data_IF_016191207354
#
_entry.id   IF_016191207354
#
_cell.length_a   1.000
_cell.length_b   1.000
_cell.length_c   1.000
_cell.angle_alpha   90.00
_cell.angle_beta   90.00
_cell.angle_gamma   90.00
#
_symmetry.space_group_name_H-M   'P 1'
#
loop_
_entity.id
_entity.type
_entity.pdbx_description
1 polymer ?
#
# COMPACT_ATOMS: atom_id res chain seq x y z
N UNK A 1 27.78 10.49 -21.57
CA UNK A 1 28.45 12.02 -21.04
C UNK A 1 28.45 13.27 -21.52
N UNK A 2 28.05 14.44 -20.21
CA UNK A 2 27.83 15.63 -21.13
C UNK A 2 29.26 16.04 -21.38
N UNK A 3 29.33 16.60 -22.10
CA UNK A 3 30.58 17.42 -22.82
C UNK A 3 30.24 18.31 -23.72
N UNK A 4 31.30 19.96 -23.53
CA UNK A 4 31.15 21.15 -24.05
C UNK A 4 29.77 21.87 -23.57
N UNK A 5 29.53 21.75 -22.14
CA UNK A 5 28.33 22.17 -21.42
C UNK A 5 28.76 23.50 -21.16
N UNK A 6 28.05 24.69 -22.40
CA UNK A 6 28.11 26.45 -21.78
C UNK A 6 27.34 26.33 -20.59
N UNK A 7 25.91 26.43 -20.09
CA UNK A 7 25.36 26.37 -18.83
C UNK A 7 24.43 24.88 -18.93
N UNK A 8 24.90 25.07 -17.10
CA UNK A 8 24.10 23.95 -17.00
C UNK A 8 22.95 24.71 -15.68
N UNK A 9 21.93 24.22 -15.54
CA UNK A 9 20.51 23.90 -14.32
C UNK A 9 20.76 22.91 -14.40
N UNK A 10 21.48 23.33 -12.72
CA UNK A 10 21.00 22.02 -11.53
C UNK A 10 20.25 22.32 -10.69
N UNK A 11 18.82 21.52 -10.89
CA UNK A 11 17.36 21.81 -10.25
C UNK A 11 16.97 21.34 -9.17
N UNK A 12 16.23 21.72 -7.96
CA UNK A 12 15.62 20.54 -6.95
C UNK A 12 16.84 20.15 -5.59
N UNK A 13 17.93 20.71 -5.66
CA UNK A 13 18.74 21.02 -5.01
C UNK A 13 18.26 21.00 -3.64
N UNK A 14 17.45 20.60 -3.03
CA UNK A 14 17.20 20.25 -1.42
C UNK A 14 17.45 19.17 -0.59
N UNK A 15 17.77 19.75 0.77
CA UNK A 15 18.13 18.51 1.69
C UNK A 15 17.31 17.35 1.92
N UNK A 16 17.93 16.31 1.29
CA UNK A 16 18.02 15.12 1.58
C UNK A 16 17.58 14.51 0.32
N UNK A 17 17.45 15.09 -0.85
CA UNK A 17 17.83 14.71 -1.92
C UNK A 17 18.94 15.15 -2.91
N UNK A 18 19.64 16.14 -2.50
CA UNK A 18 21.23 15.93 -2.75
C UNK A 18 22.04 16.89 -2.07
N UNK A 19 23.17 15.86 -1.63
CA UNK A 19 23.21 14.55 -1.98
C UNK A 19 22.01 13.80 -1.10
N UNK A 20 22.09 12.69 -1.89
CA UNK A 20 20.83 11.37 -1.53
C UNK A 20 21.99 10.78 -0.45
N UNK A 21 21.39 11.05 0.68
CA UNK A 21 21.29 10.73 2.09
C UNK A 21 20.64 8.97 1.90
N UNK A 22 21.51 7.86 1.71
CA UNK A 22 21.12 6.73 2.37
C UNK A 22 20.75 6.32 3.70
N UNK A 23 19.76 5.77 4.30
CA UNK A 23 19.53 5.85 5.65
C UNK A 23 20.31 4.40 5.65
N UNK A 24 21.63 4.60 6.19
CA UNK A 24 22.00 2.97 6.88
C UNK A 24 21.61 2.07 7.51
N UNK A 25 20.67 0.95 7.13
CA UNK A 25 20.08 0.47 8.10
C UNK A 25 20.03 -1.53 6.90
N UNK A 26 21.53 -1.92 7.72
CA UNK A 26 21.08 -3.46 6.82
C UNK A 26 21.46 -4.46 7.89
N UNK A 27 21.41 -5.66 7.66
CA UNK A 27 21.95 -6.72 8.63
C UNK A 27 22.97 -6.89 9.26
N UNK A 28 23.99 -6.23 8.47
CA UNK A 28 25.37 -5.72 9.58
C UNK A 28 26.27 -4.23 8.97
N UNK A 29 25.99 -3.91 10.23
CA UNK A 29 27.18 -2.82 10.65
C UNK A 29 27.79 -2.40 10.41
N UNK A 30 28.35 -1.26 10.17
CA UNK A 30 30.33 -0.50 9.64
C UNK A 30 30.87 -1.36 9.54
N UNK A 31 31.23 -1.63 10.99
CA UNK A 31 32.16 -2.27 11.83
C UNK A 31 32.27 -3.92 11.81
N UNK A 32 31.00 -4.26 11.53
CA UNK A 32 31.33 -6.27 10.76
C UNK A 32 31.43 -5.76 9.95
N UNK A 33 31.17 -5.00 8.56
CA UNK A 33 31.15 -5.04 7.51
C UNK A 33 32.86 -4.29 7.24
N UNK A 34 33.46 -3.60 7.77
CA UNK A 34 35.13 -3.17 7.80
C UNK A 34 36.14 -4.92 8.23
N UNK A 35 35.20 -5.22 9.13
CA UNK A 35 36.37 -6.70 9.99
C UNK A 35 35.54 -8.06 8.26
N UNK A 36 34.58 -7.74 7.81
CA UNK A 36 34.62 -8.91 6.72
C UNK A 36 35.41 -7.93 5.38
N UNK A 37 35.93 -7.12 5.21
CA UNK A 37 36.82 -6.16 4.56
C UNK A 37 38.20 -6.83 4.88
N UNK A 38 38.81 -7.02 5.99
CA UNK A 38 39.78 -7.37 6.96
C UNK A 38 40.32 -9.14 6.08
N UNK A 39 39.41 -9.56 5.73
CA UNK A 39 39.18 -11.12 5.32
C UNK A 39 39.13 -11.70 3.78
N UNK A 40 39.07 -10.22 3.42
CA UNK A 40 38.72 -10.18 1.58
C UNK A 40 37.36 -10.20 1.38
N UNK A 41 36.41 -10.10 2.00
CA UNK A 41 34.84 -10.51 1.80
C UNK A 41 34.69 -8.92 1.50
N UNK A 42 33.91 -8.42 0.29
CA UNK A 42 33.61 -7.15 -0.10
C UNK A 42 32.37 -7.70 -0.06
N UNK A 43 31.81 -6.56 0.43
CA UNK A 43 30.13 -6.42 0.34
C UNK A 43 29.93 -5.05 -0.71
N UNK A 44 28.69 -5.14 -1.13
CA UNK A 44 27.95 -3.52 -1.37
C UNK A 44 28.33 -2.86 -0.66
N UNK A 45 28.60 -1.44 -1.36
CA UNK A 45 29.11 0.36 -0.85
C UNK A 45 28.45 0.04 0.65
N UNK A 46 29.51 0.88 1.43
CA UNK A 46 28.72 1.22 2.43
C UNK A 46 27.98 2.61 2.15
N UNK A 47 26.72 3.31 2.94
CA UNK A 47 25.90 4.27 2.93
C UNK A 47 27.59 5.39 2.50
N UNK A 48 28.57 5.46 3.33
CA UNK A 48 29.53 6.10 3.77
C UNK A 48 30.14 6.43 2.35
N UNK A 49 30.41 4.86 1.67
CA UNK A 49 31.36 5.02 0.60
C UNK A 49 30.24 5.97 -0.73
N UNK A 50 29.41 5.02 -0.71
CA UNK A 50 28.04 6.36 -1.66
C UNK A 50 28.04 7.54 -1.40
N UNK A 51 27.62 7.77 -0.07
CA UNK A 51 27.63 9.65 -0.26
C UNK A 51 28.69 10.18 -0.68
N UNK A 52 29.90 10.01 -0.26
CA UNK A 52 31.41 10.09 -1.25
C UNK A 52 31.02 10.34 -2.51
N UNK A 53 30.62 8.94 -2.96
CA UNK A 53 30.51 8.54 -4.30
C UNK A 53 30.01 9.74 -5.07
N UNK A 54 28.27 9.98 -4.44
CA UNK A 54 27.29 11.38 -4.51
C UNK A 54 28.03 12.22 -4.89
N UNK A 55 28.78 12.84 -3.73
CA UNK A 55 29.06 14.24 -3.50
C UNK A 55 30.70 14.67 -4.78
N UNK A 56 31.29 13.31 -5.10
CA UNK A 56 31.81 13.09 -5.89
C UNK A 56 31.42 13.53 -7.87
N UNK A 57 30.32 12.64 -7.88
CA UNK A 57 29.15 12.58 -9.09
C UNK A 57 28.86 14.93 -9.19
N UNK A 58 28.77 15.06 -7.67
CA UNK A 58 27.77 16.59 -7.43
C UNK A 58 29.19 17.39 -8.51
N UNK A 59 30.41 17.37 -7.61
CA UNK A 59 31.78 17.67 -8.12
C UNK A 59 32.07 17.94 -9.69
N UNK A 60 31.66 16.30 -10.48
CA UNK A 60 32.18 16.59 -11.48
C UNK A 60 31.32 17.17 -12.62
N UNK A 61 29.85 16.99 -12.26
CA UNK A 61 28.97 17.55 -12.79
C UNK A 61 28.80 19.37 -12.80
N UNK A 62 28.73 19.91 -11.71
CA UNK A 62 29.33 21.50 -11.10
C UNK A 62 29.98 21.90 -11.74
N UNK A 63 31.44 21.38 -11.91
CA UNK A 63 32.70 21.80 -12.67
C UNK A 63 32.35 21.69 -14.11
N UNK A 64 31.57 21.04 -15.09
CA UNK A 64 31.65 20.79 -16.12
C UNK A 64 30.83 22.36 -16.93
N UNK A 65 30.11 23.29 -16.43
CA UNK A 65 29.77 24.65 -17.09
C UNK A 65 31.23 25.13 -17.98
N UNK A 66 31.21 25.58 -18.90
CA UNK A 66 32.53 26.48 -19.28
C UNK A 66 31.43 28.17 -18.96
N UNK A 67 30.63 28.49 -18.52
CA UNK A 67 30.24 29.67 -18.76
C UNK A 67 29.24 30.16 -17.79
N UNK A 68 28.47 29.41 -17.37
CA UNK A 68 27.31 29.78 -16.20
C UNK A 68 26.79 28.23 -15.71
N UNK A 69 26.83 28.40 -13.96
CA UNK A 69 26.12 27.37 -13.59
C UNK A 69 25.09 28.04 -12.57
N UNK A 70 23.63 27.11 -12.88
CA UNK A 70 22.51 27.71 -12.16
C UNK A 70 22.27 26.52 -11.33
N UNK A 71 22.10 27.05 -9.71
CA UNK A 71 21.86 25.80 -8.61
C UNK A 71 20.48 26.63 -8.79
N UNK A 72 18.91 25.96 -8.10
CA UNK A 72 17.93 25.88 -7.66
C UNK A 72 17.71 24.90 -6.81
N UNK A 73 17.08 25.80 -5.64
CA UNK A 73 15.84 24.92 -4.61
C UNK A 73 14.06 25.26 -4.30
N UNK A 74 13.38 24.61 -3.96
CA UNK A 74 12.19 24.85 -3.89
C UNK A 74 12.36 24.75 -2.48
N UNK A 75 11.17 25.49 -1.80
CA UNK A 75 10.90 26.18 -0.38
C UNK A 75 9.97 25.35 0.43
N UNK A 76 9.01 24.82 -0.92
CA UNK A 76 7.62 23.59 -0.59
C UNK A 76 7.97 22.80 -1.22
N UNK A 77 7.44 20.98 -1.13
CA UNK A 77 6.88 20.53 -2.20
C UNK A 77 5.57 21.01 -2.77
N UNK A 78 4.74 19.73 -3.48
CA UNK A 78 3.47 20.16 -4.40
C UNK A 78 2.46 19.75 -3.27
N UNK A 79 2.90 19.52 -1.73
CA UNK A 79 2.10 19.22 -0.69
C UNK A 79 1.38 20.81 0.01
N UNK A 80 2.85 21.37 -0.42
CA UNK A 80 2.85 22.45 0.39
C UNK A 80 3.78 22.44 1.95
N UNK A 81 4.56 20.78 1.91
CA UNK A 81 5.39 20.90 2.93
C UNK A 81 6.69 21.91 2.63
N UNK A 82 7.14 22.76 3.78
CA UNK A 82 8.46 23.37 3.57
C UNK A 82 10.05 22.42 3.34
N UNK A 83 10.73 22.79 2.51
CA UNK A 83 11.80 21.71 2.17
C UNK A 83 12.90 22.78 2.41
N UNK A 84 14.01 22.34 2.75
CA UNK A 84 15.38 22.84 2.83
C UNK A 84 16.33 22.88 1.80
N UNK A 85 16.95 24.17 1.29
CA UNK A 85 17.93 24.12 0.51
C UNK A 85 19.12 23.12 1.13
N UNK A 86 19.87 22.54 0.48
CA UNK A 86 20.67 21.81 0.51
C UNK A 86 22.04 22.14 0.84
N UNK A 87 22.61 21.58 2.43
CA UNK A 87 24.17 21.88 2.50
C UNK A 87 25.22 22.58 1.31
N UNK A 88 25.21 21.81 0.63
CA UNK A 88 25.85 22.55 -0.47
C UNK A 88 25.94 24.16 -1.11
N UNK A 89 24.56 24.41 -0.95
CA UNK A 89 24.97 26.35 -0.84
C UNK A 89 25.34 26.71 0.13
N UNK A 90 26.00 26.51 1.54
CA UNK A 90 26.29 26.70 1.86
C UNK A 90 28.27 26.67 2.15
N UNK A 91 28.12 25.33 1.47
CA UNK A 91 29.83 25.21 0.94
C UNK A 91 30.67 26.29 -0.16
N UNK A 92 28.82 26.30 -0.73
CA UNK A 92 29.37 27.08 -2.18
C UNK A 92 29.57 28.82 -1.87
N UNK A 93 28.57 28.78 -0.93
CA UNK A 93 28.50 30.28 -0.55
C UNK A 93 29.87 30.74 0.31
N UNK A 94 30.52 29.62 0.84
CA UNK A 94 31.73 30.19 1.53
C UNK A 94 33.05 29.83 0.51
N UNK A 95 33.12 29.23 -0.82
CA UNK A 95 34.01 29.54 -1.69
C UNK A 95 33.90 30.78 -2.07
N UNK A 96 32.68 31.21 -2.37
CA UNK A 96 32.29 32.19 -3.04
C UNK A 96 31.47 33.63 -2.29
N UNK A 97 31.98 33.89 -1.32
CA UNK A 97 31.09 34.61 -0.41
C UNK A 97 30.40 36.05 -0.76
N UNK A 98 30.55 36.14 -2.45
CA UNK A 98 30.08 37.34 -3.13
C UNK A 98 28.71 36.74 -3.84
N UNK A 99 28.46 35.69 -3.68
CA UNK A 99 27.10 34.97 -4.34
C UNK A 99 25.67 35.35 -3.08
N UNK A 100 25.14 35.69 -4.10
CA UNK A 100 23.44 35.97 -3.45
C UNK A 100 22.74 34.80 -4.11
N UNK A 101 22.11 34.29 -2.85
CA UNK A 101 20.49 33.86 -3.09
C UNK A 101 19.65 34.74 -3.69
N UNK A 102 19.19 34.52 -4.87
CA UNK A 102 17.86 34.99 -5.04
C UNK A 102 16.57 34.30 -4.91
N UNK A 103 15.74 34.76 -4.36
CA UNK A 103 13.93 34.33 -4.41
C UNK A 103 12.92 34.50 -5.44
N UNK A 104 12.97 33.43 -6.22
CA UNK A 104 12.18 34.01 -7.98
C UNK A 104 10.67 33.60 -6.98
N UNK A 105 9.91 34.77 -7.16
CA UNK A 105 8.88 35.26 -6.72
C UNK A 105 8.33 34.77 -8.28
N UNK A 106 6.88 33.93 -8.02
CA UNK A 106 6.43 34.14 -8.88
C UNK A 106 5.87 35.04 -9.88
N UNK A 107 5.13 36.08 -9.11
CA UNK A 107 4.77 37.20 -9.97
C UNK A 107 6.22 38.37 -10.78
N UNK A 108 7.10 37.80 -10.43
CA UNK A 108 8.59 38.44 -11.28
C UNK A 108 8.91 38.12 -12.49
N UNK A 109 7.86 37.53 -13.32
CA UNK A 109 8.30 36.34 -14.45
C UNK A 109 6.98 36.59 -15.66
N UNK A 110 6.37 37.54 -15.24
CA UNK A 110 4.84 37.38 -15.64
C UNK A 110 4.55 38.17 -17.01
N UNK A 111 5.47 39.42 -17.62
CA UNK A 111 4.94 40.17 -18.48
C UNK A 111 6.19 40.17 -19.55
N UNK A 112 7.11 38.98 -20.00
CA UNK A 112 7.88 39.43 -20.74
C UNK A 112 8.09 38.58 -22.28
N UNK A 113 7.41 37.73 -22.38
CA UNK A 113 7.25 36.88 -23.21
C UNK A 113 5.97 36.26 -23.90
N UNK A 114 5.63 35.61 -24.94
CA UNK A 114 4.17 34.95 -25.36
C UNK A 114 4.64 33.89 -24.62
N UNK A 115 5.50 32.52 -24.14
CA UNK A 115 5.43 31.79 -23.29
C UNK A 115 4.53 32.25 -21.85
N UNK A 116 5.11 33.18 -21.28
CA UNK A 116 4.78 33.43 -19.64
C UNK A 116 3.59 34.29 -19.66
N UNK A 117 3.32 35.40 -20.54
CA UNK A 117 1.94 36.01 -21.17
C UNK A 117 0.49 34.80 -21.17
N UNK A 118 1.09 33.28 -21.94
CA UNK A 118 0.29 31.95 -21.78
C UNK A 118 0.33 31.57 -20.69
N UNK A 119 1.30 31.18 -19.85
CA UNK A 119 1.03 30.65 -18.59
C UNK A 119 0.18 31.47 -17.30
N UNK A 120 0.76 32.93 -17.96
CA UNK A 120 -0.32 34.12 -16.70
C UNK A 120 -1.93 33.68 -16.91
N UNK A 121 -2.14 33.60 -18.27
CA UNK A 121 -3.43 33.35 -19.07
C UNK A 121 -3.93 31.87 -18.32
N UNK A 122 -3.09 30.76 -18.48
CA UNK A 122 -3.78 29.38 -17.73
C UNK A 122 -3.74 29.99 -15.90
N UNK A 123 -3.00 30.18 -15.52
CA UNK A 123 -2.83 30.88 -14.41
C UNK A 123 -4.23 31.37 -13.88
N UNK A 124 -4.75 32.94 -14.44
CA UNK A 124 -5.83 33.47 -14.28
C UNK A 124 -7.46 32.76 -14.42
N UNK A 125 -6.96 31.68 -15.19
CA UNK A 125 -8.22 30.48 -15.92
C UNK A 125 -8.45 30.43 -14.32
N UNK A 126 -7.53 29.33 -13.52
CA UNK A 126 -7.75 28.48 -12.66
C UNK A 126 -8.05 29.46 -11.66
N UNK A 127 -7.50 30.48 -10.88
CA UNK A 127 -8.03 31.12 -10.02
C UNK A 127 -9.64 31.95 -10.30
N UNK A 128 -9.63 31.75 -11.36
CA UNK A 128 -11.64 32.17 -11.73
C UNK A 128 -12.41 30.89 -11.60
N UNK A 129 -11.36 29.67 -11.85
CA UNK A 129 -12.42 28.63 -11.71
C UNK A 129 -12.59 28.02 -10.17
N UNK A 130 -11.39 28.79 -9.31
CA UNK A 130 -11.41 27.96 -7.97
C UNK A 130 -11.85 29.41 -7.37
N UNK A 131 -11.49 30.50 -6.82
CA UNK A 131 -11.83 31.70 -7.01
C UNK A 131 -13.20 32.34 -7.57
N UNK A 132 -13.44 32.20 -8.07
CA UNK A 132 -14.50 33.20 -9.26
C UNK A 132 -13.95 34.45 -9.18
N UNK A 133 -12.30 35.11 -9.06
CA UNK A 133 -11.76 36.11 -9.07
C UNK A 133 -11.37 36.23 -10.23
N UNK A 134 -11.40 37.19 -10.64
CA UNK A 134 -10.31 37.87 -12.42
C UNK A 134 -9.22 38.51 -11.84
N UNK A 135 -8.15 38.32 -12.00
CA UNK A 135 -6.69 38.62 -11.76
C UNK A 135 -6.40 40.24 -12.69
N UNK A 136 -6.09 41.23 -12.41
CA UNK A 136 -5.77 42.18 -13.19
C UNK A 136 -5.28 41.93 -14.14
N UNK A 137 -5.41 43.27 -15.08
CA UNK A 137 -4.74 42.58 -16.86
C UNK A 137 -5.26 41.50 -17.33
N UNK A 138 -5.88 40.24 -16.63
CA UNK A 138 -6.16 39.29 -17.08
C UNK A 138 -6.95 38.85 -18.79
N UNK A 139 -8.17 39.87 -18.55
CA UNK A 139 -8.47 40.32 -19.83
C UNK A 139 -8.05 40.92 -21.26
N UNK A 140 -7.23 41.57 -20.37
CA UNK A 140 -6.25 42.33 -22.16
C UNK A 140 -5.77 40.84 -22.23
N UNK A 141 -4.82 40.29 -21.81
CA UNK A 141 -4.12 38.91 -21.86
C UNK A 141 -5.01 38.02 -22.88
N UNK A 142 -6.11 37.84 -22.34
CA UNK A 142 -7.31 37.00 -23.17
C UNK A 142 -7.54 37.47 -24.41
N UNK A 143 -8.39 39.10 -24.31
CA UNK A 143 -8.16 39.58 -25.84
C UNK A 143 -7.20 39.46 -26.76
N UNK A 144 -6.11 40.10 -26.46
CA UNK A 144 -4.64 39.32 -27.03
C UNK A 144 -4.50 38.41 -27.74
N UNK A 145 -4.88 37.04 -27.26
CA UNK A 145 -4.82 35.68 -27.73
C UNK A 145 -5.75 35.46 -28.28
N UNK A 146 -7.17 35.97 -27.79
CA UNK A 146 -8.32 35.29 -28.51
C UNK A 146 -8.31 36.44 -30.28
N UNK A 147 -7.50 38.04 -30.29
CA UNK A 147 -7.43 38.27 -31.95
C UNK A 147 -7.05 37.85 -33.03
N UNK A 148 -5.78 36.84 -31.86
CA UNK A 148 -5.33 36.59 -33.17
C UNK A 148 -5.91 34.56 -33.51
N UNK A 149 -5.44 34.96 -35.09
CA UNK A 149 -5.82 33.36 -35.41
C UNK A 149 -5.26 32.26 -35.02
N UNK A 150 -3.40 32.38 -34.94
CA UNK A 150 -3.42 31.42 -34.61
C UNK A 150 -2.90 30.78 -33.18
N UNK A 151 -3.60 31.72 -31.75
CA UNK A 151 -3.84 31.36 -30.84
C UNK A 151 -5.27 30.86 -30.64
N UNK A 152 -6.16 31.73 -30.92
CA UNK A 152 -7.67 31.90 -30.37
C UNK A 152 -8.46 30.42 -30.66
N UNK A 153 -8.18 29.48 -31.01
CA UNK A 153 -8.95 28.29 -31.20
C UNK A 153 -8.43 27.08 -29.87
N UNK A 154 -6.64 27.28 -29.42
CA UNK A 154 -6.13 26.79 -28.15
C UNK A 154 -6.85 27.61 -27.21
N UNK A 155 -6.90 29.20 -26.94
CA UNK A 155 -7.05 29.39 -26.47
C UNK A 155 -8.75 29.14 -26.07
N UNK A 156 -9.64 29.26 -26.78
CA UNK A 156 -11.07 28.92 -26.59
C UNK A 156 -10.65 27.26 -25.86
N UNK A 157 -10.38 26.38 -26.10
CA UNK A 157 -10.14 24.69 -25.65
C UNK A 157 -9.67 25.35 -24.30
N UNK A 158 -8.61 25.92 -23.95
CA UNK A 158 -8.02 26.07 -22.73
C UNK A 158 -9.16 26.44 -21.69
N UNK A 159 -10.20 27.67 -22.42
CA UNK A 159 -11.35 28.24 -21.22
C UNK A 159 -12.06 27.14 -21.32
N UNK A 160 -13.04 26.62 -22.60
CA UNK A 160 -13.78 25.07 -22.01
C UNK A 160 -13.26 24.11 -21.10
N UNK A 161 -11.73 23.76 -20.82
CA UNK A 161 -11.24 22.65 -20.12
C UNK A 161 -11.11 23.41 -18.75
N UNK A 162 -10.85 24.61 -18.29
CA UNK A 162 -11.10 25.13 -16.90
C UNK A 162 -11.99 25.20 -16.31
N UNK A 163 -13.26 25.55 -17.13
CA UNK A 163 -15.15 25.42 -17.16
C UNK A 163 -15.30 24.17 -16.82
N UNK A 164 -14.77 22.98 -17.77
CA UNK A 164 -15.25 21.69 -18.24
C UNK A 164 -15.54 21.19 -16.45
N UNK A 165 -17.10 21.15 -16.48
CA UNK A 165 -17.77 20.21 -15.35
C UNK A 165 -17.58 18.67 -15.83
N UNK A 166 -17.11 17.67 -15.02
CA UNK A 166 -17.28 16.01 -15.48
C UNK A 166 -19.04 16.02 -14.74
N UNK A 167 -19.80 15.84 -15.84
CA UNK A 167 -21.33 15.31 -15.66
C UNK A 167 -20.93 14.22 -15.42
N UNK A 168 -21.60 13.53 -14.29
CA UNK A 168 -21.99 12.37 -13.44
C UNK A 168 -22.58 11.15 -14.58
N UNK A 169 -21.56 11.00 -15.63
CA UNK A 169 -22.06 10.36 -16.66
C UNK A 169 -23.03 9.07 -16.16
N UNK A 170 -23.97 8.81 -16.16
CA UNK A 170 -24.78 7.37 -15.83
C UNK A 170 -24.46 6.69 -16.84
N UNK A 171 -24.15 5.38 -16.91
CA UNK A 171 -24.85 4.08 -17.51
C UNK A 171 -26.15 4.28 -17.55
N UNK A 172 -26.71 3.70 -18.85
CA UNK A 172 -28.08 4.13 -19.61
C UNK A 172 -28.38 2.34 -18.54
N UNK A 173 -29.61 2.11 -18.05
CA UNK A 173 -30.46 0.45 -17.74
C UNK A 173 -29.76 -0.64 -18.72
N UNK A 174 -29.72 -0.31 -19.78
CA UNK A 174 -29.36 -0.99 -21.13
C UNK A 174 -27.34 -1.16 -21.17
N UNK A 175 -27.18 -0.49 -21.02
CA UNK A 175 -25.95 -0.86 -20.57
C UNK A 175 -25.27 -1.50 -19.22
N UNK A 176 -25.95 -1.16 -18.07
CA UNK A 176 -25.72 -1.73 -16.60
C UNK A 176 -26.27 -3.22 -16.87
N UNK A 177 -27.24 -3.24 -17.51
CA UNK A 177 -27.83 -5.07 -17.75
C UNK A 177 -26.87 -5.96 -19.16
N UNK A 178 -26.16 -5.22 -19.62
CA UNK A 178 -24.93 -5.91 -20.67
C UNK A 178 -24.08 -6.01 -19.65
N UNK A 179 -23.48 -5.17 -18.78
CA UNK A 179 -22.36 -5.47 -18.57
C UNK A 179 -22.35 -6.03 -17.31
N UNK A 180 -23.41 -5.92 -16.45
CA UNK A 180 -23.51 -6.29 -15.16
C UNK A 180 -24.25 -7.65 -15.02
N UNK A 181 -24.73 -8.13 -15.82
CA UNK A 181 -26.16 -8.75 -16.11
C UNK A 181 -27.63 -8.23 -15.65
N UNK A 182 -28.31 -9.43 -14.93
CA UNK A 182 -29.47 -9.36 -14.29
C UNK A 182 -29.29 -9.10 -12.62
N UNK A 183 -28.36 -10.30 -12.37
CA UNK A 183 -27.89 -10.11 -10.78
C UNK A 183 -27.03 -9.62 -10.35
N UNK A 184 -26.42 -8.90 -9.80
CA UNK A 184 -25.00 -8.63 -9.46
C UNK A 184 -24.44 -9.84 -8.41
N UNK A 185 -23.30 -10.48 -8.52
CA UNK A 185 -22.85 -11.31 -7.65
C UNK A 185 -21.33 -10.78 -7.32
N UNK A 186 -20.69 -10.71 -6.07
CA UNK A 186 -19.04 -10.53 -6.01
C UNK A 186 -19.11 -10.62 -4.35
N UNK A 187 -18.08 -10.12 -4.35
CA UNK A 187 -16.75 -9.99 -2.83
C UNK A 187 -16.81 -8.86 -2.44
N UNK A 188 -16.83 -8.81 -0.56
CA UNK A 188 -16.63 -7.15 -0.10
C UNK A 188 -15.76 -6.54 -1.05
N UNK A 189 -15.11 -6.35 -1.31
CA UNK A 189 -13.69 -6.06 -1.76
C UNK A 189 -14.39 -4.99 -2.90
N UNK A 190 -15.42 -5.89 -3.85
CA UNK A 190 -16.19 -5.00 -4.89
C UNK A 190 -16.49 -3.69 -4.43
N UNK A 191 -17.03 -3.94 -3.73
CA UNK A 191 -17.95 -2.55 -2.76
C UNK A 191 -17.37 -1.64 -1.96
N UNK A 192 -15.89 -2.36 -1.81
CA UNK A 192 -15.19 -1.56 -1.35
C UNK A 192 -14.52 -0.62 -2.39
N UNK A 193 -14.84 -1.09 -3.40
CA UNK A 193 -13.92 -0.63 -4.50
C UNK A 193 -14.77 0.18 -5.28
N UNK A 194 -15.59 0.39 -5.03
CA UNK A 194 -17.01 0.94 -5.42
C UNK A 194 -16.87 2.09 -4.71
N UNK A 195 -16.73 2.44 -3.57
CA UNK A 195 -16.46 3.17 -2.68
C UNK A 195 -15.71 4.26 -2.87
N UNK A 196 -14.20 3.13 -3.10
CA UNK A 196 -13.03 4.42 -3.51
C UNK A 196 -12.94 4.94 -4.45
N UNK A 197 -13.63 4.30 -5.80
CA UNK A 197 -13.76 4.60 -7.14
C UNK A 197 -14.65 3.99 -7.60
N UNK A 198 -16.01 4.89 -8.03
CA UNK A 198 -16.85 4.15 -8.88
C UNK A 198 -16.39 3.48 -10.40
N UNK A 199 -15.48 4.50 -10.87
CA UNK A 199 -14.83 4.34 -12.13
C UNK A 199 -13.87 3.27 -12.34
N UNK A 200 -12.64 3.32 -11.17
CA UNK A 200 -12.54 1.90 -10.83
C UNK A 200 -12.96 0.55 -10.81
N UNK A 201 -14.17 0.50 -9.78
CA UNK A 201 -14.86 -0.66 -9.62
C UNK A 201 -15.95 -1.12 -11.41
N UNK A 202 -15.83 -0.04 -12.14
CA UNK A 202 -16.40 -0.16 -13.42
C UNK A 202 -15.44 -1.07 -14.68
N UNK A 203 -14.28 -0.53 -14.43
CA UNK A 203 -13.18 -1.14 -15.47
C UNK A 203 -12.76 -2.40 -14.62
N UNK A 204 -12.96 -2.68 -13.50
CA UNK A 204 -12.39 -4.08 -13.19
C UNK A 204 -13.69 -4.98 -12.88
N UNK A 205 -15.06 -4.45 -12.76
CA UNK A 205 -15.81 -5.85 -12.21
C UNK A 205 -16.62 -6.00 -13.69
N UNK A 206 -17.01 -4.20 -14.54
CA UNK A 206 -17.91 -4.06 -15.73
C UNK A 206 -17.07 -4.77 -16.43
N UNK A 207 -16.02 -4.11 -17.16
CA UNK A 207 -15.26 -4.69 -18.29
C UNK A 207 -14.35 -5.71 -17.66
N UNK A 208 -14.15 -6.13 -16.69
CA UNK A 208 -12.80 -7.52 -16.15
C UNK A 208 -12.05 -6.82 -16.62
N UNK A 209 -11.20 -5.54 -16.19
CA UNK A 209 -9.79 -5.63 -16.96
C UNK A 209 -9.36 -5.82 -15.67
N UNK A 210 -7.82 -6.43 -16.42
CA UNK A 210 -7.11 -7.21 -15.85
C UNK A 210 -5.25 -6.73 -15.88
N UNK A 211 -4.75 -6.33 -15.04
CA UNK A 211 -3.69 -5.77 -14.74
C UNK A 211 -2.28 -7.29 -15.73
N UNK A 212 -1.23 -7.22 -16.46
CA UNK A 212 -0.95 -8.37 -17.26
C UNK A 212 0.17 -8.66 -15.73
N UNK A 213 0.06 -10.21 -15.62
CA UNK A 213 0.68 -11.01 -14.41
C UNK A 213 2.30 -10.38 -15.17
N UNK A 214 3.21 -10.23 -14.41
CA UNK A 214 4.70 -10.58 -14.34
C UNK A 214 4.99 -12.05 -13.18
N UNK A 215 5.74 -12.28 -13.88
CA UNK A 215 6.12 -13.72 -13.40
C UNK A 215 7.41 -13.44 -12.18
N UNK A 216 6.65 -13.02 -11.05
CA UNK A 216 7.48 -12.76 -9.92
C UNK A 216 6.31 -12.37 -8.62
N UNK A 217 7.57 -13.15 -7.84
CA UNK A 217 6.55 -13.49 -6.15
C UNK A 217 6.35 -11.74 -5.83
N UNK A 218 5.45 -11.66 -5.63
CA UNK A 218 4.29 -10.12 -4.86
C UNK A 218 3.91 -10.43 -3.61
N UNK A 219 4.07 -9.03 -2.82
CA UNK A 219 3.24 -9.45 -1.41
C UNK A 219 1.99 -10.11 -1.09
N UNK A 220 0.96 -10.00 -2.11
CA UNK A 220 -0.16 -10.70 -1.67
C UNK A 220 -0.01 -12.41 -2.57
N UNK A 221 1.32 -12.56 -2.86
CA UNK A 221 1.35 -14.10 -2.76
C UNK A 221 1.75 -14.62 -1.97
N UNK A 222 2.31 -14.21 -0.75
CA UNK A 222 3.05 -14.27 0.53
C UNK A 222 1.98 -14.34 1.55
N UNK A 223 1.30 -13.95 1.17
CA UNK A 223 0.06 -13.57 2.15
C UNK A 223 -0.89 -14.95 1.63
N UNK A 224 -1.23 -14.71 0.22
CA UNK A 224 -1.85 -16.40 -0.01
C UNK A 224 -1.43 -17.62 0.95
N UNK A 225 0.07 -17.66 0.65
CA UNK A 225 0.34 -18.89 0.78
C UNK A 225 0.55 -18.91 2.87
N UNK A 226 0.46 -17.51 3.45
CA UNK A 226 0.20 -17.62 4.52
C UNK A 226 -1.36 -18.52 5.27
N UNK A 227 -1.91 -17.56 4.13
CA UNK A 227 -3.13 -18.36 4.89
C UNK A 227 -3.62 -19.80 4.48
N UNK A 228 -3.08 -19.94 3.25
CA UNK A 228 -3.46 -21.59 3.00
C UNK A 228 -2.30 -22.49 4.51
N UNK A 229 -1.51 -21.98 4.92
CA UNK A 229 -0.06 -22.58 5.61
C UNK A 229 -1.11 -22.56 6.75
N UNK A 230 -1.67 -21.96 7.35
CA UNK A 230 -2.56 -22.08 8.52
C UNK A 230 -3.88 -22.86 8.40
N UNK A 231 -4.29 -21.99 7.08
CA UNK A 231 -5.68 -23.21 7.10
C UNK A 231 -5.11 -24.90 6.99
N UNK A 232 -4.43 -25.32 6.12
CA UNK A 232 -3.86 -26.47 6.35
C UNK A 232 -3.56 -26.67 7.96
N UNK A 233 -2.62 -26.06 8.65
CA UNK A 233 -2.55 -26.58 9.33
C UNK A 233 -3.49 -26.80 10.47
N UNK A 234 -4.60 -25.81 10.67
CA UNK A 234 -6.13 -26.16 11.06
C UNK A 234 -6.30 -27.05 10.98
N UNK A 235 -6.69 -27.67 9.89
CA UNK A 235 -6.98 -28.93 8.97
C UNK A 235 -6.81 -29.99 10.05
N UNK A 236 -5.24 -30.21 9.81
CA UNK A 236 -4.68 -30.94 10.87
C UNK A 236 -4.49 -31.53 11.75
N UNK A 237 -4.29 -30.29 12.48
CA UNK A 237 -4.77 -30.79 13.93
C UNK A 237 -6.32 -31.58 14.33
N UNK A 238 -7.23 -30.75 13.57
CA UNK A 238 -8.70 -31.43 13.97
C UNK A 238 -8.71 -32.89 13.44
N UNK A 239 -7.92 -33.77 12.67
CA UNK A 239 -7.39 -34.78 12.23
C UNK A 239 -6.92 -35.78 12.92
N UNK A 240 -6.16 -34.96 13.73
CA UNK A 240 -4.57 -35.56 14.55
C UNK A 240 -5.00 -35.89 15.86
N UNK A 241 -5.87 -35.46 16.32
CA UNK A 241 -6.48 -35.88 17.80
C UNK A 241 -6.03 -35.21 18.57
N UNK A 242 -4.88 -33.90 18.20
CA UNK A 242 -4.64 -32.82 19.01
C UNK A 242 -5.52 -31.38 18.96
N UNK A 243 -5.41 -30.83 20.53
CA UNK A 243 -6.15 -29.80 20.33
C UNK A 243 -5.32 -28.52 19.96
N UNK A 244 -5.20 -27.49 19.53
CA UNK A 244 -4.59 -25.87 19.62
C UNK A 244 -4.09 -25.43 20.51
N UNK A 245 -5.05 -25.99 22.06
CA UNK A 245 -4.26 -25.85 23.15
C UNK A 245 -2.72 -26.34 23.78
N UNK A 246 -3.29 -27.70 23.53
CA UNK A 246 -2.32 -29.10 24.08
C UNK A 246 -1.60 -29.81 23.34
N UNK A 247 -1.73 -29.16 21.89
CA UNK A 247 -0.37 -29.59 21.11
C UNK A 247 1.28 -29.20 21.75
N UNK A 248 1.52 -30.70 21.90
CA UNK A 248 3.06 -30.00 21.96
C UNK A 248 4.07 -29.39 20.88
N UNK A 249 4.62 -28.69 21.73
CA UNK A 249 5.41 -27.50 20.65
C UNK A 249 6.19 -28.10 19.42
N UNK A 250 6.98 -29.18 19.96
CA UNK A 250 8.13 -29.83 18.81
C UNK A 250 7.31 -30.64 17.57
N UNK A 251 5.63 -31.31 18.00
CA UNK A 251 4.89 -31.46 17.46
C UNK A 251 4.06 -30.80 16.33
N UNK A 252 3.74 -29.22 16.95
CA UNK A 252 3.10 -28.45 16.00
C UNK A 252 4.34 -27.80 14.98
N UNK A 253 5.75 -27.47 15.69
CA UNK A 253 6.50 -27.16 14.25
C UNK A 253 6.53 -27.80 13.27
N UNK A 254 6.71 -29.36 13.67
CA UNK A 254 7.24 -29.89 12.14
C UNK A 254 5.62 -29.75 11.33
N UNK A 255 4.80 -30.37 12.05
CA UNK A 255 3.38 -30.03 11.44
C UNK A 255 3.42 -28.57 10.57
N UNK A 256 3.67 -28.10 10.85
CA UNK A 256 3.92 -26.35 10.38
C UNK A 256 4.87 -26.46 9.13
N UNK A 257 6.09 -27.23 9.41
CA UNK A 257 7.01 -26.87 8.44
C UNK A 257 6.80 -28.04 7.39
N UNK A 258 5.64 -28.96 7.32
CA UNK A 258 5.34 -30.24 6.47
C UNK A 258 3.81 -29.34 5.59
N UNK A 259 3.04 -28.27 6.22
CA UNK A 259 2.48 -27.19 5.57
C UNK A 259 2.44 -26.22 4.89
N UNK A 260 4.10 -25.68 5.34
CA UNK A 260 3.83 -24.45 4.46
C UNK A 260 4.92 -25.50 3.34
N UNK A 261 6.02 -26.79 3.33
CA UNK A 261 6.45 -26.79 2.58
C UNK A 261 5.53 -27.49 1.68
N UNK A 262 4.35 -28.02 1.70
CA UNK A 262 3.28 -28.66 0.85
C UNK A 262 3.02 -27.26 0.14
N UNK A 263 2.55 -26.25 0.79
CA UNK A 263 1.70 -24.87 0.32
C UNK A 263 2.51 -24.37 -0.49
N UNK A 264 4.38 -24.06 -0.11
CA UNK A 264 4.51 -23.51 -1.56
C UNK A 264 5.09 -24.62 -2.90
N UNK A 265 5.24 -25.84 -2.44
CA UNK A 265 5.63 -26.68 -3.50
C UNK A 265 4.51 -26.76 -4.87
N UNK A 266 3.01 -26.52 -4.13
CA UNK A 266 2.25 -26.61 -4.87
C UNK A 266 1.82 -24.91 -5.48
N UNK A 267 2.57 -23.89 -5.30
CA UNK A 267 2.17 -22.26 -5.59
C UNK A 267 3.09 -22.46 -6.96
N UNK A 268 2.25 -21.98 -7.49
CA UNK A 268 2.47 -21.50 -9.20
C UNK A 268 3.90 -22.37 -10.02
N UNK A 269 3.59 -23.61 -9.49
CA UNK A 269 4.57 -24.77 -10.60
C UNK A 269 5.85 -24.21 -9.90
N UNK A 270 6.42 -24.54 -8.77
CA UNK A 270 7.90 -24.22 -8.59
C UNK A 270 8.40 -22.76 -8.53
N UNK A 271 8.06 -22.18 -8.88
CA UNK A 271 8.52 -20.16 -9.05
C UNK A 271 9.04 -20.49 -7.71
N UNK A 272 8.43 -20.73 -6.54
CA UNK A 272 9.31 -20.47 -5.40
C UNK A 272 10.56 -21.22 -4.88
N UNK A 273 10.79 -22.26 -5.99
CA UNK A 273 11.92 -23.44 -6.12
C UNK A 273 13.23 -22.64 -6.84
N UNK A 274 13.16 -21.48 -7.53
CA UNK A 274 13.88 -21.31 -9.12
C UNK A 274 15.11 -20.40 -8.51
N UNK A 275 15.87 -20.17 -7.28
CA UNK A 275 16.20 -18.56 -6.97
C UNK A 275 16.71 -18.85 -5.96
N UNK A 276 17.89 -18.42 -5.19
CA UNK A 276 18.30 -18.22 -3.75
C UNK A 276 16.98 -17.14 -2.94
N UNK A 277 16.90 -16.33 -3.82
CA UNK A 277 15.67 -15.53 -3.14
C UNK A 277 14.45 -16.04 -2.68
N UNK A 278 13.89 -16.75 -3.33
CA UNK A 278 12.76 -17.89 -3.23
C UNK A 278 12.95 -18.72 -1.99
N UNK A 279 14.65 -19.17 -2.18
CA UNK A 279 14.62 -20.18 -0.90
C UNK A 279 14.65 -19.24 0.12
N UNK A 280 15.26 -17.99 0.17
CA UNK A 280 14.95 -17.08 1.76
C UNK A 280 13.54 -16.67 2.09
N UNK A 281 12.49 -16.77 0.77
CA UNK A 281 11.22 -16.45 1.09
C UNK A 281 10.47 -17.34 1.77
N UNK A 282 11.03 -18.76 1.27
CA UNK A 282 10.47 -19.31 2.24
C UNK A 282 10.53 -20.04 3.16
N UNK A 283 11.89 -19.74 3.85
CA UNK A 283 12.65 -19.68 4.82
C UNK A 283 12.36 -18.91 5.80
N UNK A 284 11.60 -17.66 5.56
CA UNK A 284 10.87 -16.50 6.04
C UNK A 284 9.54 -16.83 6.59
N UNK A 285 9.03 -16.98 5.28
CA UNK A 285 7.30 -17.91 5.10
C UNK A 285 7.49 -18.84 6.70
N UNK A 286 8.13 -19.79 6.50
CA UNK A 286 8.53 -20.97 7.52
C UNK A 286 8.53 -19.86 9.20
N UNK A 287 9.69 -19.09 8.93
CA UNK A 287 9.78 -18.39 10.79
C UNK A 287 8.81 -18.11 10.84
N UNK A 288 8.25 -17.33 10.35
CA UNK A 288 6.66 -16.25 10.38
C UNK A 288 5.50 -17.25 10.88
N UNK A 289 5.07 -18.39 9.94
CA UNK A 289 4.40 -19.25 10.27
C UNK A 289 4.06 -20.22 11.73
N UNK A 290 5.51 -20.31 11.75
CA UNK A 290 5.74 -20.76 13.13
C UNK A 290 5.27 -19.85 14.25
N UNK A 291 5.68 -18.88 14.61
CA UNK A 291 5.52 -17.81 15.10
C UNK A 291 4.18 -17.26 15.67
N UNK A 292 3.61 -17.32 14.13
CA UNK A 292 2.18 -16.55 13.95
C UNK A 292 1.18 -17.86 15.08
N UNK A 293 1.36 -19.11 14.18
CA UNK A 293 1.03 -20.81 15.08
C UNK A 293 1.12 -20.39 16.51
N UNK A 294 2.71 -20.17 16.87
CA UNK A 294 2.44 -19.85 18.37
C UNK A 294 2.22 -19.06 18.99
N UNK A 295 1.98 -17.86 18.90
CA UNK A 295 1.12 -16.65 19.27
C UNK A 295 -0.09 -16.91 19.27
N UNK A 296 -0.92 -17.49 18.45
CA UNK A 296 -2.42 -18.06 18.59
C UNK A 296 -2.48 -18.92 19.58
N UNK A 297 -1.83 -20.17 19.60
CA UNK A 297 -2.06 -20.80 20.86
C UNK A 297 -1.86 -20.27 21.57
N UNK A 298 -0.70 -19.73 22.04
CA UNK A 298 -0.68 -18.95 23.24
C UNK A 298 -1.30 -17.59 23.33
N UNK A 299 -2.54 -17.59 22.81
CA UNK A 299 -3.81 -16.71 22.92
C UNK A 299 -4.87 -17.30 23.36
N UNK A 300 -4.67 -18.72 22.63
CA UNK A 300 -6.08 -19.55 22.69
C UNK A 300 -5.82 -20.67 24.48
N UNK A 301 -4.35 -20.45 24.95
CA UNK A 301 -4.32 -20.81 26.27
C UNK A 301 -4.87 -19.76 27.26
N UNK A 302 -5.47 -18.60 27.07
CA UNK A 302 -5.74 -17.74 27.98
C UNK A 302 -7.06 -17.29 28.12
N UNK A 303 -7.58 -17.80 27.34
CA UNK A 303 -9.11 -17.44 26.82
C UNK A 303 -9.92 -18.89 26.60
N UNK A 304 -10.98 -18.48 27.03
CA UNK A 304 -11.95 -19.73 26.60
C UNK A 304 -12.77 -20.00 24.82
N UNK A 305 -12.13 -18.71 24.17
CA UNK A 305 -12.79 -18.94 22.98
C UNK A 305 -11.82 -20.56 21.95
N UNK A 306 -13.31 -20.82 21.31
CA UNK A 306 -12.40 -22.22 20.47
C UNK A 306 -12.43 -21.91 19.07
N UNK A 307 -11.04 -22.59 18.02
CA UNK A 307 -11.98 -22.03 16.68
C UNK A 307 -12.39 -22.97 16.25
N UNK A 308 -13.66 -22.83 15.65
CA UNK A 308 -14.80 -23.40 15.00
C UNK A 308 -14.75 -23.68 13.70
N UNK A 309 -13.94 -22.62 12.86
CA UNK A 309 -14.18 -22.14 11.48
C UNK A 309 -12.61 -21.75 10.70
N UNK A 310 -12.53 -22.41 9.78
CA UNK A 310 -11.46 -21.60 9.03
C UNK A 310 -11.18 -21.81 7.78
N UNK A 311 -11.34 -20.92 6.86
CA UNK A 311 -11.32 -20.34 5.52
C UNK A 311 -13.01 -20.77 4.76
N UNK A 312 -13.81 -20.26 6.01
CA UNK A 312 -15.56 -20.40 5.82
C UNK A 312 -15.73 -19.73 4.96
N UNK A 313 -15.89 -20.66 3.97
CA UNK A 313 -16.62 -19.89 2.48
C UNK A 313 -18.48 -19.53 2.92
N UNK A 314 -19.36 -18.57 2.63
CA UNK A 314 -20.33 -17.83 3.01
C UNK A 314 -20.83 -17.89 1.04
N UNK A 315 -21.40 -18.21 0.42
CA UNK A 315 -21.77 -18.20 -0.51
C UNK A 315 -23.41 -18.10 -0.85
N UNK A 316 -24.01 -17.78 -1.69
CA UNK A 316 -26.11 -17.15 -2.02
C UNK A 316 -26.41 -18.95 -2.28
N UNK A 317 -25.76 -19.82 -2.70
CA UNK A 317 -26.32 -21.10 -3.03
C UNK A 317 -26.97 -22.17 -2.20
N UNK A 318 -26.79 -21.84 -0.99
CA UNK A 318 -27.56 -21.73 0.31
C UNK A 318 -28.50 -21.09 0.61
N UNK A 319 -29.88 -22.21 0.20
CA UNK A 319 -31.32 -21.79 -0.33
C UNK A 319 -32.19 -20.85 1.00
N UNK A 320 -31.13 -20.43 2.24
CA UNK A 320 -31.51 -20.12 3.01
C UNK A 320 -30.53 -18.72 3.77
N UNK A 321 -29.70 -18.44 3.21
CA UNK A 321 -28.92 -17.45 3.99
C UNK A 321 -28.53 -16.90 3.29
N UNK A 322 -28.87 -15.25 3.30
CA UNK A 322 -29.23 -14.32 1.87
C UNK A 322 -28.47 -13.12 2.12
N UNK A 323 -27.20 -12.50 2.47
CA UNK A 323 -26.69 -11.57 2.33
C UNK A 323 -27.54 -11.09 0.84
N UNK A 324 -28.87 -11.05 0.45
CA UNK A 324 -29.62 -10.35 -0.31
C UNK A 324 -29.75 -8.90 0.22
N UNK A 325 -28.53 -7.76 -0.45
CA UNK A 325 -28.70 -6.53 -0.86
C UNK A 325 -30.03 -5.96 -1.39
N UNK A 326 -31.22 -6.01 -1.21
CA UNK A 326 -32.59 -5.17 -2.33
C UNK A 326 -31.89 -4.23 -2.39
N UNK A 327 -31.86 -3.36 -3.67
CA UNK A 327 -31.64 -1.95 -3.94
C UNK A 327 -32.84 -1.67 -4.94
N UNK A 328 -34.34 -1.93 -4.67
CA UNK A 328 -35.63 -1.97 -4.84
C UNK A 328 -36.04 -2.70 -5.59
N UNK A 329 -36.69 -1.60 -6.70
CA UNK A 329 -37.47 -2.70 -7.81
C UNK A 329 -36.10 -3.42 -8.78
N UNK A 330 -35.23 -2.92 -8.45
CA UNK A 330 -33.65 -2.46 -9.82
C UNK A 330 -33.08 -3.92 -9.65
N UNK A 331 -33.14 -4.81 -8.57
CA UNK A 331 -32.23 -5.98 -8.58
C UNK A 331 -31.59 -6.46 -6.79
N UNK A 332 -31.20 -7.79 -7.15
CA UNK A 332 -30.68 -8.44 -6.01
C UNK A 332 -29.08 -8.33 -5.81
N UNK A 333 -28.15 -8.23 -5.40
CA UNK A 333 -26.85 -8.03 -5.07
C UNK A 333 -26.88 -9.42 -4.36
N UNK A 334 -26.07 -10.32 -4.21
CA UNK A 334 -25.38 -11.60 -3.58
C UNK A 334 -23.85 -11.39 -3.71
N UNK A 335 -23.46 -11.39 -2.11
CA UNK A 335 -22.22 -10.80 -1.71
C UNK A 335 -21.57 -12.70 -1.54
N UNK A 336 -20.54 -12.73 -1.47
CA UNK A 336 -19.66 -14.04 -1.51
C UNK A 336 -18.25 -13.65 -0.47
N UNK A 337 -17.91 -14.28 0.15
CA UNK A 337 -16.45 -13.97 0.71
C UNK A 337 -16.25 -15.43 1.87
N UNK A 338 -15.10 -15.13 1.89
CA UNK A 338 -14.17 -16.33 2.91
C UNK A 338 -13.46 -15.88 4.29
N UNK A 339 -14.63 -16.13 5.12
CA UNK A 339 -14.28 -16.12 6.89
C UNK A 339 -12.89 -16.58 6.79
N UNK A 340 -11.40 -15.55 7.46
CA UNK A 340 -10.10 -16.38 7.76
C UNK A 340 -10.34 -17.45 8.57
N UNK A 341 -10.72 -16.78 10.15
CA UNK A 341 -11.20 -18.25 10.61
C UNK A 341 -12.14 -17.30 11.96
N UNK A 342 -13.06 -18.36 12.36
CA UNK A 342 -14.17 -17.73 13.09
C UNK A 342 -14.17 -18.39 14.73
N UNK A 343 -14.10 -17.72 15.81
CA UNK A 343 -13.90 -18.64 17.21
C UNK A 343 -15.23 -18.45 18.15
N UNK A 344 -15.89 -19.58 18.54
CA UNK A 344 -16.93 -19.24 19.60
C UNK A 344 -16.37 -19.70 20.74
N UNK A 345 -17.02 -18.93 21.83
CA UNK A 345 -16.88 -19.53 23.29
C UNK A 345 -18.42 -19.24 23.75
N UNK A 346 -19.59 -20.76 24.25
CA UNK A 346 -20.34 -21.41 24.89
C UNK A 346 -20.32 -20.28 26.36
N UNK A 347 -21.46 -20.25 26.44
CA UNK A 347 -22.13 -19.65 27.94
C UNK A 347 -23.07 -19.99 28.16
N UNK A 348 -23.76 -20.82 28.85
CA UNK A 348 -25.48 -20.83 29.23
C UNK A 348 -25.74 -21.30 28.16
N UNK A 349 -26.99 -19.91 27.50
CA UNK A 349 -27.88 -19.57 26.85
C UNK A 349 -27.14 -18.69 25.79
N UNK A 350 -26.01 -18.51 25.87
CA UNK A 350 -25.51 -17.27 24.80
C UNK A 350 -24.18 -18.24 24.20
N UNK A 351 -24.03 -17.48 23.14
CA UNK A 351 -22.66 -18.10 22.08
C UNK A 351 -22.00 -16.86 21.47
N UNK A 352 -20.88 -16.37 22.28
CA UNK A 352 -19.61 -15.23 21.60
C UNK A 352 -19.26 -15.74 20.58
N UNK A 353 -19.40 -14.98 19.50
CA UNK A 353 -18.97 -14.49 18.00
C UNK A 353 -17.58 -13.59 18.02
N UNK A 354 -16.46 -14.24 17.56
CA UNK A 354 -15.02 -13.56 17.35
C UNK A 354 -14.53 -14.00 16.19
N UNK A 355 -14.60 -12.92 15.05
CA UNK A 355 -14.11 -13.17 13.99
C UNK A 355 -12.49 -12.24 13.65
N UNK A 356 -11.88 -13.30 13.21
CA UNK A 356 -10.34 -13.01 12.55
C UNK A 356 -9.99 -12.91 11.52
N UNK A 357 -9.16 -12.04 10.80
CA UNK A 357 -9.02 -12.01 9.59
C UNK A 357 -7.05 -11.78 9.57
N UNK A 358 -6.51 -12.41 9.09
CA UNK A 358 -4.86 -12.30 8.75
C UNK A 358 -4.90 -11.31 7.67
N UNK A 359 -3.61 -10.36 8.43
CA UNK A 359 -3.05 -9.88 7.19
C UNK A 359 -1.71 -9.62 7.28
N UNK A 360 -1.14 -9.79 6.10
CA UNK A 360 0.43 -9.71 6.25
C UNK A 360 0.93 -7.85 5.71
N UNK A 361 0.41 -7.28 6.23
CA UNK A 361 0.42 -5.61 5.79
C UNK A 361 -0.05 -5.02 6.90
N UNK A 362 -0.04 -3.47 6.83
CA UNK A 362 -0.09 -2.87 7.61
C UNK A 362 -1.38 -2.39 7.28
N UNK A 363 -2.45 -3.20 7.52
CA UNK A 363 -3.86 -2.18 7.34
C UNK A 363 -4.10 -2.48 9.00
N UNK A 364 -4.81 -1.11 9.09
CA UNK A 364 -5.14 -1.00 10.38
C UNK A 364 -6.89 -0.44 10.06
N UNK A 365 -7.60 -0.84 11.33
CA UNK A 365 -8.39 -0.89 11.56
C UNK A 365 -9.40 0.72 11.69
N UNK A 366 -9.93 1.17 10.82
CA UNK A 366 -10.84 2.75 11.11
C UNK A 366 -12.02 2.49 10.83
N UNK A 367 -12.44 3.66 11.97
CA UNK A 367 -13.92 3.38 11.59
C UNK A 367 -14.60 4.35 10.67
N UNK A 368 -13.57 5.49 10.39
CA UNK A 368 -14.18 6.36 8.89
C UNK A 368 -13.98 5.72 8.07
N UNK A 369 -12.98 4.80 7.49
CA UNK A 369 -13.06 4.29 6.46
C UNK A 369 -14.01 2.80 6.44
N UNK A 370 -14.79 2.23 7.76
CA UNK A 370 -16.10 1.75 7.91
C UNK A 370 -17.03 2.41 7.17
N UNK A 371 -17.11 4.14 8.19
CA UNK A 371 -18.27 4.48 7.51
C UNK A 371 -18.82 5.01 5.86
N UNK A 372 -17.66 5.30 5.30
CA UNK A 372 -17.10 5.72 4.01
C UNK A 372 -17.52 4.39 3.23
N UNK A 373 -17.76 2.82 3.68
CA UNK A 373 -17.64 1.72 2.92
C UNK A 373 -16.51 1.61 2.34
N UNK A 374 -15.27 1.88 3.04
CA UNK A 374 -13.65 1.33 2.41
C UNK A 374 -13.28 0.28 3.20
N UNK A 375 -13.93 0.05 4.90
CA UNK A 375 -13.44 -1.20 5.07
C UNK A 375 -14.57 -2.10 5.59
N UNK A 376 -15.41 -2.95 4.81
CA UNK A 376 -16.37 -3.43 4.76
C UNK A 376 -16.43 -5.19 5.59
N UNK A 377 -15.35 -5.45 5.26
CA UNK A 377 -14.64 -6.72 5.35
C UNK A 377 -15.26 -7.68 6.43
N UNK A 378 -14.62 -7.10 7.17
CA UNK A 378 -14.33 -7.60 8.60
C UNK A 378 -16.22 -7.53 9.26
N UNK A 379 -16.95 -6.32 8.95
CA UNK A 379 -18.55 -6.19 9.44
C UNK A 379 -19.66 -6.80 8.61
N UNK A 380 -19.02 -7.08 7.64
CA UNK A 380 -19.69 -8.27 6.35
C UNK A 380 -19.90 -9.78 7.09
N UNK A 381 -18.44 -10.33 7.09
CA UNK A 381 -17.96 -11.09 7.80
C UNK A 381 -18.67 -12.05 9.02
N UNK A 382 -18.97 -10.37 10.14
CA UNK A 382 -19.14 -10.76 11.47
C UNK A 382 -21.05 -10.73 11.35
N UNK A 383 -21.40 -10.17 10.28
CA UNK A 383 -23.07 -10.14 10.83
C UNK A 383 -23.18 -11.88 9.51
N UNK A 384 -22.93 -11.75 8.33
CA UNK A 384 -22.98 -13.28 7.91
C UNK A 384 -23.20 -14.03 8.81
N UNK A 385 -21.76 -14.70 9.53
CA UNK A 385 -21.38 -15.36 10.51
C UNK A 385 -22.58 -15.20 11.95
N UNK A 386 -22.77 -14.54 12.15
CA UNK A 386 -23.62 -14.67 12.93
C UNK A 386 -25.21 -14.64 12.38
N UNK A 387 -25.24 -14.51 11.33
CA UNK A 387 -26.65 -14.90 11.27
C UNK A 387 -26.78 -16.88 11.25
N UNK A 388 -25.58 -17.21 10.63
CA UNK A 388 -25.45 -18.76 10.22
C UNK A 388 -25.16 -19.20 11.58
N UNK A 389 -24.39 -18.79 12.61
CA UNK A 389 -24.65 -19.45 13.70
C UNK A 389 -25.94 -18.97 14.59
N UNK A 390 -27.28 -18.28 14.65
CA UNK A 390 -28.42 -18.27 14.71
C UNK A 390 -29.50 -19.03 14.85
N UNK A 391 -28.96 -19.50 13.05
CA UNK A 391 -29.71 -20.73 12.34
C UNK A 391 -29.48 -22.33 12.85
N UNK A 392 -28.06 -22.27 13.41
CA UNK A 392 -27.64 -23.44 13.79
C UNK A 392 -28.28 -23.64 15.07
N UNK A 393 -27.93 -22.62 15.97
CA UNK A 393 -28.12 -22.29 17.33
C UNK A 393 -29.12 -22.14 17.61
N UNK A 394 -30.58 -22.62 17.43
CA UNK A 394 -31.86 -21.91 17.51
C UNK A 394 -32.26 -21.21 19.24
N UNK A 395 -31.41 -22.12 20.34
CA UNK A 395 -32.28 -22.10 21.03
C UNK A 395 -31.05 -20.76 22.27
N UNK A 396 -29.73 -20.38 21.53
CA UNK A 396 -28.92 -20.00 21.94
C UNK A 396 -28.42 -18.11 21.74
N UNK A 397 -28.63 -17.35 22.20
CA UNK A 397 -28.63 -16.17 21.31
C UNK A 397 -26.84 -16.03 20.88
N UNK A 398 -26.63 -15.75 19.65
CA UNK A 398 -25.53 -15.02 19.16
C UNK A 398 -25.09 -13.45 19.48
N UNK A 399 -23.79 -13.61 19.99
CA UNK A 399 -23.41 -12.39 20.54
C UNK A 399 -22.32 -12.48 19.39
N UNK A 400 -21.79 -10.98 18.53
CA UNK A 400 -20.61 -10.48 18.22
C UNK A 400 -19.73 -9.91 19.45
N UNK A 401 -18.52 -10.93 19.52
CA UNK A 401 -18.11 -10.78 20.72
C UNK A 401 -17.04 -10.11 20.31
N UNK A 402 -16.45 -9.67 18.97
CA UNK A 402 -14.97 -9.34 18.48
C UNK A 402 -14.57 -9.32 17.21
N UNK A 403 -14.10 -8.31 16.58
CA UNK A 403 -13.70 -8.51 15.21
C UNK A 403 -12.05 -7.93 14.71
N UNK A 404 -11.28 -8.81 14.26
CA UNK A 404 -9.55 -8.68 14.74
C UNK A 404 -9.30 -8.64 13.70
N UNK A 405 -8.37 -7.74 13.08
CA UNK A 405 -7.06 -8.18 12.39
C UNK A 405 -6.08 -8.54 13.15
N UNK A 406 -5.56 -9.73 12.77
CA UNK A 406 -4.68 -10.57 13.17
C UNK A 406 -2.87 -9.95 12.15
N UNK A 407 -2.26 -9.33 12.73
CA UNK A 407 -1.03 -8.75 11.67
C UNK A 407 0.00 -9.89 11.94
N UNK A 408 0.73 -9.89 10.79
CA UNK A 408 1.42 -11.38 10.78
C UNK A 408 3.01 -10.50 10.25
N UNK A 409 3.71 -10.08 10.95
CA UNK A 409 4.62 -9.38 11.28
C UNK A 409 5.80 -10.34 11.47
N UNK A 410 7.11 -9.69 10.71
CA UNK A 410 8.48 -10.40 11.57
C UNK A 410 9.40 -9.33 11.86
N UNK A 411 9.09 -8.66 13.23
CA UNK A 411 9.59 -7.91 13.62
C UNK A 411 11.46 -7.56 13.95
N UNK A 412 11.91 -7.19 13.88
CA UNK A 412 13.47 -7.23 13.95
C UNK A 412 13.67 -6.56 15.56
N UNK A 413 14.27 -7.54 16.53
CA UNK A 413 14.20 -7.38 17.89
C UNK A 413 15.94 -6.88 18.00
N UNK A 414 15.88 -5.70 18.17
CA UNK A 414 17.56 -5.68 19.10
C UNK A 414 17.98 -5.97 20.21
N UNK A 415 18.84 -6.26 20.50
CA UNK A 415 19.47 -6.94 21.68
C UNK A 415 20.79 -6.65 22.11
N UNK A 416 21.30 -5.92 22.77
CA UNK A 416 22.52 -5.55 23.00
C UNK A 416 23.52 -6.87 23.76
N UNK A 417 22.73 -7.89 23.91
CA UNK A 417 23.68 -9.24 24.15
C UNK A 417 23.15 -10.43 22.80
N UNK A 418 24.19 -10.39 22.34
CA UNK A 418 24.21 -11.48 21.46
C UNK A 418 24.04 -13.11 21.80
N UNK A 419 24.25 -13.30 23.58
CA UNK A 419 23.85 -14.56 24.06
C UNK A 419 22.34 -14.63 24.16
N UNK A 420 21.71 -13.61 24.66
CA UNK A 420 20.39 -14.31 24.30
C UNK A 420 19.62 -14.33 23.44
N UNK A 421 20.08 -14.58 22.33
CA UNK A 421 20.02 -15.33 21.11
C UNK A 421 20.06 -16.72 20.88
N UNK A 422 20.82 -17.35 21.75
CA UNK A 422 21.74 -19.18 21.40
C UNK A 422 20.85 -19.93 22.09
N UNK A 423 19.79 -19.06 22.70
CA UNK A 423 18.80 -20.17 23.60
C UNK A 423 17.13 -20.00 23.30
N UNK A 424 16.47 -21.20 22.33
CA UNK A 424 15.63 -21.60 21.73
C UNK A 424 14.62 -20.81 22.34
N UNK A 425 14.14 -19.79 23.23
CA UNK A 425 12.65 -19.26 23.83
C UNK A 425 13.18 -18.24 22.85
N UNK A 426 11.83 -17.98 22.45
CA UNK A 426 10.53 -16.16 21.84
C UNK A 426 10.95 -15.99 23.14
N UNK A 427 11.88 -14.42 23.53
CA UNK A 427 11.25 -13.62 24.53
C UNK A 427 10.46 -13.06 24.38
N UNK A 428 9.15 -13.27 25.47
CA UNK A 428 7.93 -12.98 25.26
C UNK A 428 8.11 -11.82 25.90
N UNK A 429 7.48 -10.67 26.04
CA UNK A 429 6.82 -9.42 26.33
C UNK A 429 5.96 -8.66 25.37
#
# INVERSE_FOLDING_TARGET
RLENIKVLFFVGMNDGLVPLMENGGGLLTEIERDRLALHHIHLAPTAKENTCTEQYYLYMNMTKPSEKLILTCSEQDAAGKEKRPSSIFDRIKAVFPKLVLERVHQTDTEKGDLIHSYQYMIRGLREISENGQIPEDWLDVYDWFMSRPEYAEKTRQLVEAAFYRHWDEQLSQAAVRAVYGGQLTGGVTMLEKYAACAYAHFLSYGLHLKERKIYQVQAPDIGMIFHQAIERFSLRIGRSGYQWRTIPDEIRDHLVEECVSSVVLEYNHSVMQDSMRANYLTEKIMRMTKRTIWALQQQLKKGDFEPVGYEVRFTTELENQQMHLSYGDRGVMSLNGKIDRMDLCEEDDKVYLKIIDYKSGRTKFDLASVFHGLQLQLMVYMNTAREEQQQKKKQCIVIPAGILYYHIDDPFVTSDNFRDFAGNQPVGS
#
